data_IF_688908252263
#
_entry.id   IF_688908252263
#
_cell.length_a   1.000
_cell.length_b   1.000
_cell.length_c   1.000
_cell.angle_alpha   90.00
_cell.angle_beta   90.00
_cell.angle_gamma   90.00
#
_symmetry.space_group_name_H-M   'P 1'
#
loop_
_entity.id
_entity.type
_entity.pdbx_description
1 polymer ?
#
# COMPACT_ATOMS: atom_id res chain seq x y z
N UNK A 1 -15.22 -24.98 30.45
CA UNK A 1 -14.21 -25.14 29.32
C UNK A 1 -13.71 -23.56 29.20
N UNK A 2 -12.92 -23.48 29.15
CA UNK A 2 -12.15 -22.08 28.34
C UNK A 2 -11.60 -22.79 27.28
N UNK A 3 -12.02 -21.78 26.60
CA UNK A 3 -11.47 -21.35 25.10
C UNK A 3 -10.24 -20.67 25.31
N UNK A 4 -8.91 -22.01 24.66
CA UNK A 4 -7.83 -21.64 24.71
C UNK A 4 -7.71 -20.86 23.30
N UNK A 5 -7.66 -19.35 23.70
CA UNK A 5 -7.10 -18.29 22.50
C UNK A 5 -5.49 -18.83 21.78
N UNK A 6 -5.30 -19.93 21.23
CA UNK A 6 -4.39 -19.96 20.05
C UNK A 6 -3.86 -18.05 20.20
N UNK A 7 -3.03 -17.79 20.89
CA UNK A 7 -2.01 -16.41 20.63
C UNK A 7 -1.45 -16.99 19.44
N UNK A 8 -1.26 -16.75 17.91
CA UNK A 8 -1.01 -17.07 17.03
C UNK A 8 0.73 -16.18 17.69
N UNK A 9 1.82 -17.23 17.31
CA UNK A 9 3.00 -16.69 17.82
C UNK A 9 3.76 -15.39 17.32
N UNK A 10 3.07 -15.10 16.06
CA UNK A 10 3.92 -13.78 15.61
C UNK A 10 2.49 -12.77 15.46
N UNK A 11 1.85 -12.64 16.27
CA UNK A 11 0.98 -11.07 16.23
C UNK A 11 -0.29 -11.11 15.60
N UNK A 12 -0.77 -10.28 15.61
CA UNK A 12 -2.42 -9.83 14.72
C UNK A 12 -1.90 -10.07 13.69
N UNK A 13 -0.48 -9.05 13.00
CA UNK A 13 -0.55 -8.49 11.84
C UNK A 13 -0.03 -9.92 10.90
N UNK A 14 0.27 -10.85 11.64
CA UNK A 14 1.05 -11.93 11.16
C UNK A 14 -0.48 -12.86 10.89
N UNK A 15 -1.30 -12.77 11.51
CA UNK A 15 -2.81 -14.06 11.81
C UNK A 15 -3.51 -13.07 10.47
N UNK A 16 -3.49 -12.10 10.32
CA UNK A 16 -4.48 -11.36 9.33
C UNK A 16 -3.80 -11.75 7.95
N UNK A 17 -2.63 -11.36 7.82
CA UNK A 17 -2.16 -12.03 7.04
C UNK A 17 -2.15 -13.25 5.84
N UNK A 18 -2.11 -14.51 7.12
CA UNK A 18 -1.85 -15.63 6.94
C UNK A 18 -3.66 -15.96 6.50
N UNK A 19 -4.08 -15.55 6.89
CA UNK A 19 -5.99 -15.24 6.77
C UNK A 19 -6.13 -14.82 5.10
N UNK A 20 -5.56 -13.92 4.62
CA UNK A 20 -5.40 -13.18 3.55
C UNK A 20 -4.48 -14.06 2.58
N UNK A 21 -3.95 -14.93 2.39
CA UNK A 21 -3.31 -15.51 1.84
C UNK A 21 -3.68 -16.12 0.60
N UNK A 22 -4.87 -16.65 0.76
CA UNK A 22 -5.82 -17.16 -0.84
C UNK A 22 -5.68 -15.84 -1.92
N UNK A 23 -6.36 -14.92 -1.68
CA UNK A 23 -6.40 -13.61 -1.71
C UNK A 23 -5.04 -12.74 -2.79
N UNK A 24 -4.12 -13.58 -1.74
CA UNK A 24 -2.67 -12.87 -1.72
C UNK A 24 -2.38 -13.49 -3.30
N UNK A 25 -2.62 -15.22 -3.18
CA UNK A 25 -1.96 -15.91 -4.50
C UNK A 25 -3.05 -15.27 -5.60
N UNK A 26 -4.18 -15.31 -5.62
CA UNK A 26 -5.07 -14.71 -6.59
C UNK A 26 -4.87 -13.54 -7.34
N UNK A 27 -4.37 -12.66 -6.75
CA UNK A 27 -3.31 -11.20 -6.99
C UNK A 27 -2.40 -11.68 -8.03
N UNK A 28 -1.46 -12.44 -8.13
CA UNK A 28 -0.25 -13.37 -8.91
C UNK A 28 -0.90 -13.56 -9.92
N UNK A 29 -2.48 -14.23 -10.64
CA UNK A 29 -2.82 -14.56 -11.29
C UNK A 29 -3.58 -13.58 -12.18
N UNK A 30 -3.52 -12.51 -11.85
CA UNK A 30 -4.98 -11.51 -12.01
C UNK A 30 -3.73 -11.15 -13.69
N UNK A 31 -4.71 -10.80 -14.87
CA UNK A 31 -4.28 -11.03 -16.45
C UNK A 31 -3.06 -9.72 -16.32
N UNK A 32 -3.16 -8.77 -15.80
CA UNK A 32 -2.14 -7.29 -15.38
C UNK A 32 -0.62 -7.90 -15.04
N UNK A 33 -0.85 -9.30 -13.56
CA UNK A 33 0.29 -9.61 -13.13
C UNK A 33 1.34 -10.24 -13.83
N UNK A 34 -0.15 -11.29 -14.52
CA UNK A 34 1.09 -12.15 -15.76
C UNK A 34 1.89 -11.49 -16.73
N UNK A 35 0.54 -10.15 -17.86
CA UNK A 35 1.44 -9.89 -18.64
C UNK A 35 2.62 -8.66 -18.37
N UNK A 36 2.51 -8.20 -17.32
CA UNK A 36 3.38 -7.85 -16.44
C UNK A 36 4.89 -8.17 -16.48
N UNK A 37 4.79 -9.83 -15.84
CA UNK A 37 6.31 -10.60 -16.04
C UNK A 37 6.34 -11.14 -17.30
N UNK A 38 5.58 -11.25 -17.88
CA UNK A 38 5.73 -11.79 -19.40
C UNK A 38 6.39 -10.89 -20.35
N UNK A 39 6.55 -9.64 -20.15
CA UNK A 39 6.98 -8.51 -20.58
C UNK A 39 5.61 -8.03 -21.74
N UNK A 40 5.02 -8.93 -21.82
CA UNK A 40 3.22 -8.50 -22.72
C UNK A 40 2.79 -7.20 -22.59
N UNK A 41 2.66 -6.87 -21.52
CA UNK A 41 1.50 -5.70 -21.31
C UNK A 41 1.69 -4.78 -21.88
N UNK A 42 0.85 -4.06 -22.52
CA UNK A 42 0.61 -3.25 -23.47
C UNK A 42 0.85 -1.86 -22.61
N UNK A 43 1.33 -0.87 -23.19
CA UNK A 43 2.16 0.43 -22.36
C UNK A 43 0.82 1.43 -22.02
N UNK A 44 -0.49 1.22 -22.66
CA UNK A 44 -1.77 2.01 -21.73
C UNK A 44 -1.84 1.32 -20.78
N UNK A 45 -2.30 0.09 -20.49
CA UNK A 45 -2.43 -0.48 -19.09
C UNK A 45 -1.87 -0.54 -18.65
N UNK A 46 -0.66 -0.58 -18.88
CA UNK A 46 0.81 0.09 -17.76
C UNK A 46 0.37 1.34 -17.01
N UNK A 47 0.11 2.52 -18.12
CA UNK A 47 0.13 3.84 -17.60
C UNK A 47 -0.81 3.90 -17.26
N UNK A 48 -2.01 3.39 -17.00
CA UNK A 48 -3.60 3.19 -15.96
C UNK A 48 -3.05 2.73 -15.21
N UNK A 49 -2.09 1.50 -14.95
CA UNK A 49 -2.18 1.01 -13.23
C UNK A 49 -1.27 2.09 -12.79
N UNK A 50 -0.21 2.57 -13.17
CA UNK A 50 0.69 3.54 -12.38
C UNK A 50 -0.21 4.91 -12.19
N UNK A 51 -0.94 5.44 -13.06
CA UNK A 51 -2.24 6.27 -12.64
C UNK A 51 -2.84 6.49 -11.65
N UNK A 52 -3.38 5.50 -11.66
CA UNK A 52 -3.93 4.42 -9.99
C UNK A 52 -3.43 4.46 -9.16
N UNK A 53 -2.07 3.89 -9.24
CA UNK A 53 -0.44 3.64 -8.18
C UNK A 53 -0.85 5.12 -7.71
N UNK A 54 -0.20 6.38 -7.89
CA UNK A 54 -0.26 7.63 -8.38
C UNK A 54 -1.23 7.61 -7.38
N UNK A 55 -2.67 7.98 -7.36
CA UNK A 55 -4.11 8.34 -6.86
C UNK A 55 -3.75 7.58 -5.80
N UNK A 56 -3.39 6.78 -5.50
CA UNK A 56 -3.54 5.51 -4.12
C UNK A 56 -2.40 5.95 -3.22
N UNK A 57 -1.10 6.44 -3.74
CA UNK A 57 -0.14 7.34 -3.07
C UNK A 57 -0.47 8.45 -2.45
N UNK A 58 -1.19 8.96 -3.23
CA UNK A 58 -1.41 10.34 -2.91
C UNK A 58 -2.78 10.47 -1.39
N UNK A 59 -3.53 9.95 -1.74
CA UNK A 59 -4.91 9.21 -0.89
C UNK A 59 -3.89 8.73 0.56
N UNK A 60 -2.71 7.62 0.29
CA UNK A 60 -2.12 7.39 1.22
C UNK A 60 -1.06 8.64 1.89
N UNK A 61 -0.54 9.25 1.02
CA UNK A 61 -0.02 10.64 2.07
C UNK A 61 -1.02 11.34 3.00
N UNK A 62 -2.11 11.67 2.40
CA UNK A 62 -2.97 12.18 3.34
C UNK A 62 -3.33 11.64 4.06
N UNK A 63 -3.68 10.55 4.20
CA UNK A 63 -4.52 9.77 5.21
C UNK A 63 -3.05 9.68 6.37
N UNK A 64 -1.87 9.22 5.73
CA UNK A 64 -0.87 9.55 6.88
C UNK A 64 -0.50 10.57 7.87
N UNK A 65 -0.84 11.83 6.99
CA UNK A 65 -1.06 13.54 7.63
C UNK A 65 -2.11 13.44 8.45
N UNK A 66 -2.95 12.67 8.41
CA UNK A 66 -4.60 12.85 9.32
C UNK A 66 -4.13 11.83 10.47
N UNK A 67 -3.57 10.90 9.90
CA UNK A 67 -2.68 9.43 11.47
C UNK A 67 -1.68 10.29 12.17
N UNK A 68 -1.06 11.50 12.05
CA UNK A 68 0.23 12.14 12.44
C UNK A 68 -0.55 13.02 13.23
N UNK A 69 -1.73 13.63 13.23
CA UNK A 69 -2.18 14.84 13.62
C UNK A 69 -3.07 14.14 14.67
N UNK A 70 -3.53 12.53 14.36
CA UNK A 70 -4.27 11.94 15.64
C UNK A 70 -3.74 11.15 16.71
N UNK A 71 -2.29 11.68 16.77
CA UNK A 71 -1.20 10.62 17.54
C UNK A 71 -0.80 11.87 18.48
N UNK A 72 -1.14 11.14 19.65
CA UNK A 72 -0.78 12.09 20.69
C UNK A 72 0.92 11.61 21.34
N UNK A 73 1.82 10.51 21.00
CA UNK A 73 3.06 9.99 21.18
C UNK A 73 3.68 10.39 20.50
N UNK A 74 4.58 11.42 20.71
CA UNK A 74 5.65 12.29 19.63
C UNK A 74 7.00 10.98 18.73
N UNK A 75 7.10 9.75 19.80
CA UNK A 75 7.65 8.64 18.74
C UNK A 75 6.86 8.27 17.44
N UNK A 76 5.71 7.93 17.84
CA UNK A 76 4.67 7.48 16.83
C UNK A 76 4.04 8.06 15.83
N UNK A 77 4.44 10.01 15.87
CA UNK A 77 3.98 10.88 14.89
C UNK A 77 5.48 10.87 14.55
N UNK A 78 6.50 10.26 14.88
CA UNK A 78 8.11 10.40 14.16
C UNK A 78 7.87 9.47 13.08
N UNK A 79 7.44 8.08 13.42
CA UNK A 79 7.47 6.48 12.88
C UNK A 79 6.25 7.22 11.39
N UNK A 80 4.72 7.49 11.54
CA UNK A 80 4.27 7.78 10.73
C UNK A 80 4.36 8.55 9.99
N UNK A 81 5.52 10.08 10.47
CA UNK A 81 5.72 10.95 8.91
C UNK A 81 7.38 10.53 8.57
N UNK A 82 7.98 9.23 9.17
CA UNK A 82 8.88 8.95 8.19
C UNK A 82 8.03 7.80 6.90
N UNK A 83 7.10 6.71 7.53
CA UNK A 83 5.99 6.26 6.13
C UNK A 83 5.65 7.06 5.47
N UNK A 84 4.92 8.36 6.06
CA UNK A 84 4.40 9.34 5.02
C UNK A 84 5.59 9.32 3.84
N UNK A 85 6.80 10.42 4.44
CA UNK A 85 7.95 10.79 3.45
C UNK A 85 8.43 9.29 2.42
N UNK A 86 8.20 8.03 2.65
CA UNK A 86 8.45 7.37 1.86
C UNK A 86 7.74 6.89 1.07
N UNK A 87 6.22 7.07 1.34
CA UNK A 87 4.87 6.99 0.25
C UNK A 87 5.30 8.35 -0.60
N UNK A 88 5.57 9.36 -0.38
CA UNK A 88 6.13 10.70 -1.22
C UNK A 88 7.24 10.25 -2.36
N UNK A 89 8.24 10.16 -1.52
CA UNK A 89 9.63 9.71 -2.71
C UNK A 89 9.38 8.42 -3.21
N UNK A 90 8.24 7.54 -3.26
CA UNK A 90 7.64 6.23 -3.96
C UNK A 90 6.87 7.15 -5.46
N UNK A 91 6.05 8.54 -5.13
CA UNK A 91 5.41 8.71 -5.57
C UNK A 91 6.44 9.96 -7.14
N UNK A 92 7.23 10.09 -6.46
CA UNK A 92 8.29 11.00 -7.17
C UNK A 92 8.90 9.89 -8.00
N UNK A 93 9.63 8.44 -7.25
CA UNK A 93 10.15 7.79 -8.19
C UNK A 93 9.29 7.34 -9.27
N UNK A 94 7.76 6.62 -9.01
CA UNK A 94 6.86 6.83 -10.24
C UNK A 94 6.80 7.48 -11.48
N UNK A 95 6.44 8.85 -10.65
CA UNK A 95 6.72 10.18 -12.05
C UNK A 95 8.02 10.00 -13.37
N UNK A 96 8.70 10.15 -12.00
CA UNK A 96 10.56 9.65 -12.73
C UNK A 96 10.73 9.00 -13.93
N UNK A 97 10.45 7.68 -13.14
CA UNK A 97 10.43 6.19 -14.24
C UNK A 97 9.50 6.50 -15.53
N UNK A 98 8.35 7.03 -15.12
CA UNK A 98 7.48 6.95 -16.32
C UNK A 98 7.43 7.86 -17.02
N UNK A 99 8.58 9.20 -16.76
CA UNK A 99 8.99 10.45 -17.53
C UNK A 99 9.93 10.06 -18.41
N UNK A 100 11.11 9.26 -18.06
CA UNK A 100 12.28 8.63 -18.48
C UNK A 100 12.30 7.43 -19.59
N UNK A 101 10.74 7.37 -19.41
CA UNK A 101 10.52 5.93 -20.65
C UNK A 101 10.20 6.56 -21.84
N UNK A 102 9.72 8.19 -21.57
CA UNK A 102 9.03 9.35 -22.59
C UNK A 102 7.61 8.91 -22.96
N UNK A 103 7.04 8.71 -21.60
CA UNK A 103 5.66 8.11 -21.61
C UNK A 103 5.13 9.20 -20.74
N UNK A 104 4.05 10.06 -21.05
CA UNK A 104 3.52 10.88 -20.05
C UNK A 104 2.05 10.27 -19.31
N UNK A 105 1.83 10.50 -18.10
CA UNK A 105 0.45 10.25 -17.74
C UNK A 105 -0.85 10.69 -17.83
N UNK A 106 -1.85 10.08 -18.18
CA UNK A 106 -2.98 10.28 -18.82
C UNK A 106 -3.10 11.68 -18.06
N UNK A 107 -3.68 12.65 -19.11
CA UNK A 107 -3.81 13.99 -18.45
C UNK A 107 -5.68 14.19 -17.66
N UNK A 108 -5.99 13.32 -17.84
CA UNK A 108 -7.21 13.08 -16.94
C UNK A 108 -7.54 12.42 -15.59
N UNK A 109 -8.46 12.83 -14.84
CA UNK A 109 -8.57 12.44 -13.55
C UNK A 109 -9.62 11.13 -13.76
N UNK A 110 -9.32 9.71 -14.48
CA UNK A 110 -10.25 8.59 -14.73
C UNK A 110 -9.78 8.22 -13.65
N UNK A 111 -10.20 7.78 -12.51
CA UNK A 111 -9.94 6.68 -11.38
C UNK A 111 -11.17 5.30 -11.64
N UNK A 112 -10.14 4.70 -11.67
CA UNK A 112 -11.02 2.96 -11.98
C UNK A 112 -12.20 3.24 -10.45
N UNK A 113 -13.30 2.70 -10.55
CA UNK A 113 -14.43 2.90 -9.77
C UNK A 113 -14.24 1.90 -8.18
N UNK A 114 -13.37 0.67 -8.42
CA UNK A 114 -12.40 0.28 -7.52
C UNK A 114 -11.44 1.15 -6.81
N UNK A 115 -10.52 1.81 -7.22
CA UNK A 115 -9.58 3.14 -6.97
C UNK A 115 -10.45 3.54 -6.12
N UNK A 116 -11.49 4.43 -6.66
CA UNK A 116 -11.95 5.24 -5.81
C UNK A 116 -12.80 4.78 -4.50
N UNK A 117 -13.21 4.02 -4.44
CA UNK A 117 -13.56 2.82 -3.28
C UNK A 117 -12.67 2.39 -2.26
N UNK A 118 -11.40 2.20 -2.75
CA UNK A 118 -10.38 2.58 -1.77
C UNK A 118 -9.81 3.69 -0.85
N UNK A 119 -9.68 4.21 -2.42
CA UNK A 119 -8.72 5.86 -1.53
C UNK A 119 -10.18 6.61 -0.63
N UNK A 120 -11.39 6.33 -1.12
CA UNK A 120 -12.73 6.96 -0.20
C UNK A 120 -12.59 5.63 1.39
N UNK A 121 -12.20 4.84 0.85
CA UNK A 121 -12.54 3.96 2.06
C UNK A 121 -11.28 4.33 3.63
N UNK A 122 -9.79 4.71 2.58
CA UNK A 122 -8.69 4.74 3.15
C UNK A 122 -9.07 6.28 4.25
N UNK A 123 -9.01 7.07 3.72
CA UNK A 123 -9.71 8.82 3.87
C UNK A 123 -10.99 8.91 5.01
N UNK A 124 -11.45 7.88 4.60
CA UNK A 124 -12.73 8.00 5.85
C UNK A 124 -12.23 7.21 7.05
N UNK A 125 -11.12 6.31 6.99
CA UNK A 125 -10.36 5.37 8.09
C UNK A 125 -9.76 6.30 8.49
N UNK A 126 -8.65 7.25 7.96
CA UNK A 126 -8.11 7.73 8.78
C UNK A 126 -8.49 9.20 8.94
N UNK A 127 -9.75 9.65 8.89
CA UNK A 127 -10.56 11.00 8.98
C UNK A 127 -11.66 10.86 10.53
N UNK A 128 -11.46 9.26 11.01
CA UNK A 128 -12.43 8.69 11.89
C UNK A 128 -13.69 8.69 11.11
N UNK A 129 -13.92 8.98 10.16
CA UNK A 129 -15.88 9.71 9.50
C UNK A 129 -16.20 8.24 9.60
N UNK A 130 -15.41 6.99 8.67
CA UNK A 130 -15.75 5.61 8.78
C UNK A 130 -16.73 5.10 10.76
N UNK A 131 -16.23 5.99 11.51
CA UNK A 131 -16.27 5.61 13.27
C UNK A 131 -17.78 6.90 13.60
N UNK A 132 -17.56 8.21 13.55
CA UNK A 132 -18.35 8.64 13.43
C UNK A 132 -19.36 8.33 12.55
N UNK A 133 -19.85 8.10 11.62
CA UNK A 133 -21.15 7.43 11.10
C UNK A 133 -21.65 6.34 11.79
N UNK A 134 -20.68 5.28 12.70
CA UNK A 134 -21.57 4.51 13.26
C UNK A 134 -21.89 4.82 14.82
N UNK A 135 -21.51 6.16 15.17
CA UNK A 135 -21.87 6.72 16.65
C UNK A 135 -21.81 7.91 16.46
N UNK A 136 -23.31 8.70 15.74
CA UNK A 136 -23.35 10.22 15.30
C UNK A 136 -23.48 10.55 16.78
N UNK A 137 -23.07 12.19 16.88
CA UNK A 137 -23.31 12.57 18.20
C UNK A 137 -22.42 12.65 18.90
N UNK A 138 -21.32 12.07 19.20
CA UNK A 138 -20.02 11.81 19.62
C UNK A 138 -18.97 12.00 18.91
N UNK A 139 -18.49 13.54 19.84
CA UNK A 139 -17.30 14.10 19.72
C UNK A 139 -16.19 13.33 19.79
N UNK A 140 -15.52 12.79 18.88
CA UNK A 140 -13.95 12.01 19.41
C UNK A 140 -13.29 12.63 20.06
N UNK A 141 -13.23 12.10 21.60
CA UNK A 141 -12.09 12.76 22.86
C UNK A 141 -11.07 12.80 22.21
N UNK A 142 -9.78 13.28 22.78
CA UNK A 142 -8.62 13.28 22.39
C UNK A 142 -8.19 11.65 22.46
N UNK A 143 -8.62 10.78 23.81
CA UNK A 143 -8.56 9.77 23.62
C UNK A 143 -8.88 8.63 22.45
N UNK A 144 -9.82 8.99 21.72
CA UNK A 144 -10.53 8.29 20.60
C UNK A 144 -10.01 8.76 19.44
N UNK A 145 -9.06 9.87 19.28
CA UNK A 145 -8.45 10.22 18.20
C UNK A 145 -6.78 9.43 17.97
N UNK A 146 -6.55 9.42 18.61
CA UNK A 146 -5.29 7.87 19.22
C UNK A 146 -5.72 6.88 18.50
N UNK A 147 -6.90 5.94 18.34
CA UNK A 147 -7.22 5.15 17.65
C UNK A 147 -7.05 5.17 16.05
N UNK A 148 -7.71 6.48 15.79
CA UNK A 148 -7.53 6.73 14.08
C UNK A 148 -6.29 6.76 13.62
N UNK A 149 -5.46 7.19 13.97
CA UNK A 149 -4.03 6.74 13.79
C UNK A 149 -4.13 5.03 13.73
N UNK A 150 -4.11 3.86 14.70
CA UNK A 150 -3.47 2.75 14.29
C UNK A 150 -5.09 2.23 13.12
N UNK A 151 -6.26 2.67 13.04
CA UNK A 151 -6.69 1.86 12.26
C UNK A 151 -6.24 2.63 10.45
N UNK A 152 -5.64 3.87 10.56
CA UNK A 152 -5.06 4.21 9.19
C UNK A 152 -4.04 3.42 8.42
N UNK A 153 -3.22 3.04 9.75
CA UNK A 153 -1.88 2.30 9.45
C UNK A 153 -2.75 0.81 9.52
N UNK A 154 -3.29 0.43 9.94
CA UNK A 154 -4.15 -0.84 9.56
C UNK A 154 -4.79 -0.85 8.29
N UNK A 155 -5.46 0.15 7.47
CA UNK A 155 -5.79 0.12 6.36
C UNK A 155 -4.96 0.01 5.26
N UNK A 156 -3.44 0.42 5.54
CA UNK A 156 -2.57 1.01 4.67
C UNK A 156 -1.75 -0.48 4.95
N UNK A 157 -1.82 -1.14 6.26
CA UNK A 157 -0.92 -2.50 6.16
C UNK A 157 -0.93 -3.11 5.02
N UNK A 158 -2.71 -4.15 4.48
CA UNK A 158 -2.92 -4.93 3.12
C UNK A 158 -1.71 -4.17 2.08
N UNK A 159 -2.18 -3.29 1.98
CA UNK A 159 -1.85 -2.22 0.12
C UNK A 159 -0.14 -2.82 0.29
N UNK A 160 0.84 -2.40 1.26
CA UNK A 160 1.69 -2.23 1.42
C UNK A 160 2.63 -3.64 1.45
N UNK A 161 1.64 -4.59 2.02
CA UNK A 161 2.34 -6.31 2.00
C UNK A 161 2.27 -6.76 0.43
N UNK A 162 0.87 -6.39 0.33
CA UNK A 162 0.56 -7.27 -1.19
C UNK A 162 1.80 -6.75 -2.36
N UNK A 163 1.90 -5.45 -2.11
CA UNK A 163 3.02 -4.50 -3.58
C UNK A 163 4.34 -5.61 -2.90
N UNK A 164 4.65 -5.71 -1.68
CA UNK A 164 5.94 -6.45 -1.98
C UNK A 164 5.87 -7.96 -2.05
N UNK A 165 4.79 -8.77 -1.75
CA UNK A 165 4.56 -9.69 -2.14
C UNK A 165 4.69 -10.20 -3.80
N UNK A 166 3.70 -9.18 -4.29
CA UNK A 166 3.78 -9.40 -5.54
C UNK A 166 5.07 -8.74 -6.49
N UNK A 167 5.78 -7.80 -6.11
CA UNK A 167 6.93 -7.73 -6.51
C UNK A 167 8.20 -9.08 -6.95
N UNK A 168 8.25 -9.58 -5.43
CA UNK A 168 9.29 -10.68 -5.20
C UNK A 168 8.66 -12.19 -5.67
N UNK A 169 7.39 -12.56 -6.16
CA UNK A 169 6.81 -13.37 -6.62
C UNK A 169 7.17 -13.02 -8.45
N UNK A 170 6.73 -11.74 -8.78
CA UNK A 170 7.30 -11.52 -9.98
C UNK A 170 8.94 -11.12 -10.44
N UNK A 171 9.52 -11.01 -9.60
CA UNK A 171 11.39 -10.83 -9.50
C UNK A 171 11.25 -12.44 -9.69
N UNK A 172 10.75 -13.36 -9.32
CA UNK A 172 11.37 -15.06 -8.83
C UNK A 172 11.26 -15.65 -10.39
N UNK A 173 10.37 -15.06 -10.92
CA UNK A 173 10.08 -15.64 -11.93
C UNK A 173 11.03 -14.80 -13.84
N UNK A 174 11.47 -14.03 -13.26
CA UNK A 174 12.26 -13.33 -14.36
C UNK A 174 13.25 -13.63 -14.83
N UNK A 175 13.41 -14.10 -15.85
CA UNK A 175 14.49 -14.99 -16.84
C UNK A 175 15.75 -13.86 -17.02
N UNK A 176 16.81 -14.58 -16.41
CA UNK A 176 18.29 -13.28 -16.08
C UNK A 176 18.55 -13.23 -18.02
N UNK A 177 18.32 -13.76 -19.00
CA UNK A 177 18.90 -13.45 -20.00
C UNK A 177 18.43 -13.47 -21.52
N UNK A 178 16.61 -13.18 -21.36
CA UNK A 178 15.82 -12.51 -22.11
C UNK A 178 16.16 -10.84 -22.38
N UNK A 179 16.79 -11.06 -23.11
CA UNK A 179 16.11 -9.50 -24.07
C UNK A 179 15.45 -8.81 -23.85
N UNK A 180 15.42 -7.04 -23.49
CA UNK A 180 14.83 -6.52 -23.55
C UNK A 180 13.17 -6.57 -22.96
N UNK A 181 13.58 -7.24 -21.66
CA UNK A 181 11.97 -6.98 -20.79
C UNK A 181 11.68 -5.99 -20.55
N UNK A 182 10.91 -4.98 -21.01
CA UNK A 182 10.38 -3.67 -21.10
C UNK A 182 10.37 -3.31 -20.11
N UNK A 183 9.62 -3.77 -19.12
CA UNK A 183 9.29 -3.69 -17.44
C UNK A 183 10.33 -3.66 -16.59
N UNK A 184 11.45 -4.26 -16.76
CA UNK A 184 12.50 -4.76 -15.92
C UNK A 184 12.98 -3.99 -14.98
N UNK A 185 13.34 -2.32 -15.46
CA UNK A 185 13.94 -1.06 -14.46
C UNK A 185 12.65 -1.27 -13.82
N UNK A 186 11.36 -1.54 -14.14
CA UNK A 186 10.22 -0.86 -13.42
C UNK A 186 10.22 -2.20 -12.29
N UNK A 187 9.99 -3.36 -12.30
CA UNK A 187 10.31 -4.19 -11.20
C UNK A 187 11.37 -4.14 -10.29
N UNK A 188 12.46 -3.96 -11.03
CA UNK A 188 13.82 -4.33 -9.91
C UNK A 188 13.51 -2.93 -9.01
N UNK A 189 12.87 -2.04 -9.53
CA UNK A 189 12.81 -0.89 -8.62
C UNK A 189 11.22 -1.47 -7.76
N UNK A 190 10.58 -1.89 -7.67
CA UNK A 190 9.91 -2.35 -6.82
C UNK A 190 10.25 -3.57 -5.75
N UNK A 191 10.86 -3.60 -6.45
CA UNK A 191 11.58 -5.21 -5.92
C UNK A 191 12.91 -5.01 -4.38
N UNK A 192 13.57 -3.74 -4.89
CA UNK A 192 14.82 -3.52 -4.35
C UNK A 192 14.56 -2.62 -2.57
N UNK A 193 15.84 -2.85 -2.11
CA UNK A 193 15.36 -3.39 -0.15
C UNK A 193 15.52 -1.50 -0.06
N UNK A 194 15.73 -0.94 -0.75
CA UNK A 194 15.28 0.73 -0.29
C UNK A 194 13.55 1.22 -0.58
N UNK A 195 12.70 -0.27 -0.94
CA UNK A 195 11.33 0.12 -1.08
C UNK A 195 10.73 -1.00 -0.03
N UNK A 196 11.54 -2.18 0.64
CA UNK A 196 11.26 -3.03 1.31
C UNK A 196 11.05 -2.24 2.95
N UNK A 197 11.61 -0.85 2.89
CA UNK A 197 11.45 -0.45 4.41
C UNK A 197 10.35 0.05 4.96
N UNK A 198 9.50 0.42 4.07
CA UNK A 198 8.07 0.84 4.70
C UNK A 198 7.69 -0.48 5.43
N UNK A 199 7.98 -1.53 5.46
CA UNK A 199 7.79 -2.97 6.28
C UNK A 199 8.40 -3.52 7.44
N UNK A 200 9.49 -2.27 7.86
CA UNK A 200 10.32 -2.67 9.07
C UNK A 200 9.28 -2.07 10.65
N UNK A 201 7.76 -2.70 9.97
CA UNK A 201 7.26 -2.99 11.50
C UNK A 201 7.56 -4.97 11.03
N UNK A 202 8.50 -5.29 11.34
CA UNK A 202 8.86 -6.21 11.44
C UNK A 202 9.86 -7.38 12.44
N UNK A 203 10.38 -5.88 13.45
CA UNK A 203 11.48 -6.06 14.28
C UNK A 203 11.27 -5.39 15.45
N UNK A 204 10.42 -4.87 15.95
CA UNK A 204 9.82 -4.22 17.15
C UNK A 204 8.97 -4.46 18.19
N UNK A 205 8.05 -5.59 17.81
CA UNK A 205 7.14 -6.28 18.85
C UNK A 205 7.01 -7.90 18.45
N UNK A 206 8.42 -8.16 19.36
CA UNK A 206 8.23 -9.18 19.98
C UNK A 206 8.12 -9.16 21.87
#
# INVERSE_FOLDING_TARGET
MGGLAIRDEGGIAKSLWTKSRNESIFAIYTPYILSLASGKLDSASFLHCISQDLRFLQASAEAFEMAEECSDDDDDKAVIRKVRKRVLKKMEMFRSIVQEWGFELPTGNISDRAMVKCTDFLLATASGKAVGERFPGKVATPFEKTKFSAYALAAMAPSMRIQSFLSKEIQAVLEPDENIHLYKKWIDSLASPKFEVCLIIHGTWG
#
